data_IF_602632044153
#
_entry.id   IF_602632044153
#
_cell.length_a   1.000
_cell.length_b   1.000
_cell.length_c   1.000
_cell.angle_alpha   90.00
_cell.angle_beta   90.00
_cell.angle_gamma   90.00
#
_symmetry.space_group_name_H-M   'P 1'
#
loop_
_entity.id
_entity.type
_entity.pdbx_description
1 polymer ?
#
# COMPACT_ATOMS: atom_id res chain seq x y z
N UNK A 1 4.64 -12.31 -5.16
CA UNK A 1 4.73 -11.24 -3.77
C UNK A 1 3.17 -11.94 -3.15
N UNK A 2 3.24 -12.37 -2.37
CA UNK A 2 2.20 -12.34 -1.80
C UNK A 2 1.32 -11.34 -1.35
N UNK A 3 -0.29 -11.40 -1.37
CA UNK A 3 -0.51 -10.45 -0.63
C UNK A 3 -0.97 -10.38 1.04
N UNK A 4 -0.22 -11.17 1.36
CA UNK A 4 0.32 -11.28 3.25
C UNK A 4 1.10 -10.05 3.19
N UNK A 5 2.36 -9.87 2.37
CA UNK A 5 3.01 -9.01 2.55
C UNK A 5 3.26 -7.68 2.13
N UNK A 6 2.16 -7.92 0.66
CA UNK A 6 1.76 -6.15 1.03
C UNK A 6 0.65 -5.40 1.92
N UNK A 7 0.15 -6.53 2.57
CA UNK A 7 -0.68 -6.47 4.20
C UNK A 7 0.55 -5.64 5.12
N UNK A 8 1.32 -6.70 5.70
CA UNK A 8 2.63 -6.10 5.82
C UNK A 8 3.57 -4.86 5.80
N UNK A 9 3.53 -4.72 5.15
CA UNK A 9 4.03 -3.43 4.56
C UNK A 9 3.44 -1.86 4.55
N UNK A 10 1.83 -2.15 4.17
CA UNK A 10 0.67 -1.31 4.46
C UNK A 10 0.98 -0.83 6.46
N UNK A 11 0.84 -1.87 6.80
CA UNK A 11 1.17 -2.07 8.29
C UNK A 11 1.71 -1.23 8.71
N UNK A 12 2.94 -1.69 8.54
CA UNK A 12 4.30 -0.90 8.87
C UNK A 12 4.64 0.81 8.51
N UNK A 13 3.72 0.88 7.34
CA UNK A 13 4.06 2.21 6.65
C UNK A 13 3.13 2.65 7.52
N UNK A 14 1.92 2.47 8.38
CA UNK A 14 0.85 2.94 8.95
C UNK A 14 1.23 2.98 10.33
N UNK A 15 2.23 2.27 10.82
CA UNK A 15 2.46 2.33 11.91
C UNK A 15 3.74 3.43 12.29
N UNK A 16 4.79 3.34 10.70
CA UNK A 16 5.40 4.44 10.81
C UNK A 16 5.08 6.06 10.47
N UNK A 17 3.90 6.19 9.89
CA UNK A 17 3.09 7.46 9.55
C UNK A 17 3.82 7.76 8.48
N UNK A 18 4.52 6.70 7.57
CA UNK A 18 5.50 7.26 6.06
C UNK A 18 5.76 6.23 5.53
N UNK A 19 5.38 6.63 4.36
CA UNK A 19 5.73 5.51 2.75
C UNK A 19 6.62 6.43 2.08
N UNK A 20 7.70 5.40 1.14
CA UNK A 20 8.69 5.83 0.54
C UNK A 20 7.87 5.86 -0.98
N UNK A 21 8.11 6.32 -2.03
CA UNK A 21 7.63 6.30 -3.09
C UNK A 21 8.02 4.70 -3.94
N UNK A 22 9.00 4.25 -3.35
CA UNK A 22 9.66 2.79 -3.95
C UNK A 22 8.44 2.00 -3.43
N UNK A 23 8.26 1.86 -1.83
CA UNK A 23 7.03 0.94 -1.28
C UNK A 23 5.98 1.40 -1.48
N UNK A 24 5.47 2.63 -1.99
CA UNK A 24 4.38 2.49 -2.78
C UNK A 24 4.40 1.97 -3.74
N UNK A 25 5.55 2.16 -4.92
CA UNK A 25 5.20 1.19 -6.21
C UNK A 25 5.56 -0.28 -6.07
N UNK A 26 6.07 -0.39 -4.97
CA UNK A 26 6.29 -2.27 -4.77
C UNK A 26 4.89 -2.32 -4.68
N UNK A 27 4.41 -2.10 -3.16
CA UNK A 27 2.77 -2.05 -2.78
C UNK A 27 1.82 -2.57 -4.44
N UNK A 28 1.60 -1.77 -5.09
CA UNK A 28 1.02 -1.56 -6.40
C UNK A 28 1.68 -2.46 -7.61
N UNK A 29 2.68 -2.66 -7.51
CA UNK A 29 3.24 -3.58 -8.40
C UNK A 29 2.93 -5.24 -8.05
N UNK A 30 2.46 -5.15 -6.62
CA UNK A 30 2.74 -6.58 -5.84
C UNK A 30 0.60 -6.76 -6.30
N UNK A 31 0.42 -5.69 -5.91
CA UNK A 31 -1.29 -5.62 -6.56
C UNK A 31 -2.10 -6.32 -7.68
N UNK A 32 -0.94 -5.56 -8.28
CA UNK A 32 -0.95 -5.86 -10.24
C UNK A 32 0.23 -7.26 -10.50
N UNK A 33 0.70 -7.99 -9.64
CA UNK A 33 1.58 -9.13 -10.27
C UNK A 33 0.82 -10.71 -10.61
N UNK A 34 -0.23 -10.59 -9.55
CA UNK A 34 -1.31 -11.38 -9.90
C UNK A 34 -2.18 -11.30 -11.12
N UNK A 35 -2.41 -10.04 -11.97
CA UNK A 35 -3.51 -9.51 -12.74
C UNK A 35 -4.35 -9.65 -12.15
N UNK A 36 -4.97 -10.71 -11.11
CA UNK A 36 -6.22 -10.15 -10.82
C UNK A 36 -6.30 -9.20 -9.75
N UNK A 37 -7.07 -8.09 -9.96
CA UNK A 37 -7.09 -7.35 -8.40
C UNK A 37 -8.28 -7.47 -8.05
N UNK A 38 -8.62 -8.24 -6.79
CA UNK A 38 -9.66 -8.49 -6.32
C UNK A 38 -10.08 -7.45 -5.64
N UNK A 39 -11.24 -7.51 -4.96
CA UNK A 39 -12.21 -6.53 -3.92
C UNK A 39 -11.76 -6.22 -3.02
N UNK A 40 -11.15 -7.21 -2.04
CA UNK A 40 -9.96 -6.86 -0.87
C UNK A 40 -8.40 -6.22 -1.57
N UNK A 41 -8.21 -6.54 -2.37
CA UNK A 41 -6.67 -5.69 -2.80
C UNK A 41 -7.54 -4.24 -3.27
N UNK A 42 -8.11 -4.08 -3.95
CA UNK A 42 -8.88 -2.50 -4.21
C UNK A 42 -9.08 -2.04 -2.89
N UNK A 43 -9.60 -2.81 -1.90
CA UNK A 43 -10.25 -1.85 -1.01
C UNK A 43 -8.78 -1.47 0.14
N UNK A 44 -7.81 -2.37 0.01
CA UNK A 44 -6.56 -2.15 0.51
C UNK A 44 -5.84 -1.06 0.34
N UNK A 45 -5.96 -1.08 -1.15
CA UNK A 45 -5.00 -0.02 -2.13
C UNK A 45 -6.17 1.19 -2.06
N UNK A 46 -7.25 1.55 -1.47
CA UNK A 46 -7.96 2.68 -1.20
C UNK A 46 -7.71 3.40 -0.54
N UNK A 47 -7.36 2.40 1.25
CA UNK A 47 -7.41 2.71 2.38
C UNK A 47 -6.27 3.16 2.43
N UNK A 48 -5.09 2.47 1.60
CA UNK A 48 -3.90 3.14 1.73
C UNK A 48 -3.71 4.85 1.18
N UNK A 49 -4.19 4.75 0.09
CA UNK A 49 -4.76 5.93 -0.75
C UNK A 49 -4.90 7.16 0.23
N UNK A 50 -6.04 7.14 0.82
CA UNK A 50 -7.13 7.58 1.61
C UNK A 50 -6.00 8.52 2.36
N UNK A 51 -5.19 7.58 3.15
CA UNK A 51 -4.26 7.33 4.09
C UNK A 51 -3.19 8.70 3.69
N UNK A 52 -2.62 8.58 2.75
CA UNK A 52 -1.55 9.33 2.27
C UNK A 52 -2.57 10.66 2.15
N UNK A 53 -3.89 10.97 1.45
CA UNK A 53 -4.36 11.90 1.07
C UNK A 53 -4.76 12.59 2.43
N UNK A 54 -5.06 11.95 3.28
CA UNK A 54 -5.68 12.96 4.77
C UNK A 54 -4.01 12.91 5.04
N UNK A 55 -2.80 12.70 4.65
CA UNK A 55 -1.31 13.23 5.52
C UNK A 55 -1.15 12.69 6.56
N UNK A 56 -2.13 10.99 6.66
CA UNK A 56 -2.06 10.27 8.11
C UNK A 56 -0.52 9.21 7.49
N UNK A 57 -0.11 9.14 6.28
CA UNK A 57 1.01 8.23 5.92
C UNK A 57 1.86 9.58 4.78
N UNK A 58 2.88 10.52 5.51
CA UNK A 58 3.57 11.21 4.70
C UNK A 58 4.17 10.23 3.38
N UNK A 59 4.37 10.94 1.83
CA UNK A 59 5.20 10.31 0.99
C UNK A 59 6.47 10.84 1.33
N UNK A 60 7.17 10.07 1.36
CA UNK A 60 9.18 10.03 1.12
C UNK A 60 9.99 9.87 -0.14
N UNK A 61 10.11 10.61 -0.78
CA UNK A 61 10.74 10.12 -1.33
C UNK A 61 11.96 8.89 -1.89
#
# INVERSE_FOLDING_TARGET
>A
MDITQVKTRIERALADGRLSRQESQDIKAAILADKQVTEEEHKLWRELQNLIFTGEVKLED
#
